data_IF_676770692842
#
_entry.id   IF_676770692842
#
_cell.length_a   1.000
_cell.length_b   1.000
_cell.length_c   1.000
_cell.angle_alpha   90.00
_cell.angle_beta   90.00
_cell.angle_gamma   90.00
#
_symmetry.space_group_name_H-M   'P 1'
#
loop_
_entity.id
_entity.type
_entity.pdbx_description
1 polymer ?
#
# COMPACT_ATOMS: atom_id res chain seq x y z
N UNK A 1 20.70 4.76 20.52
CA UNK A 1 20.18 5.10 21.31
C UNK A 1 19.70 6.43 20.55
N UNK A 2 18.21 6.50 21.08
CA UNK A 2 17.17 6.79 20.43
C UNK A 2 17.15 8.68 20.83
N UNK A 3 17.32 9.50 20.30
CA UNK A 3 16.77 11.04 20.52
C UNK A 3 15.60 11.44 21.07
N UNK A 4 15.83 12.36 22.26
CA UNK A 4 14.23 12.63 22.75
C UNK A 4 13.15 13.20 21.35
N UNK A 5 12.08 12.89 21.89
CA UNK A 5 11.05 13.46 20.66
C UNK A 5 11.27 12.18 19.39
N UNK A 6 12.11 11.63 19.37
CA UNK A 6 12.04 10.40 18.20
C UNK A 6 11.36 9.23 18.10
N UNK A 7 10.25 8.93 16.91
CA UNK A 7 9.80 7.77 17.47
C UNK A 7 10.44 6.81 17.37
N UNK A 8 10.29 5.22 17.91
CA UNK A 8 10.57 4.30 17.96
C UNK A 8 10.94 4.10 16.25
N UNK A 9 10.15 3.81 15.42
CA UNK A 9 10.50 3.98 14.19
C UNK A 9 11.34 4.43 13.53
N UNK A 10 11.03 5.89 13.64
CA UNK A 10 12.82 6.93 12.87
C UNK A 10 13.74 6.50 14.18
N UNK A 11 13.69 6.25 15.15
CA UNK A 11 14.78 5.93 15.57
C UNK A 11 15.64 4.77 14.74
N UNK A 12 14.86 3.44 14.45
CA UNK A 12 15.19 2.23 13.32
C UNK A 12 15.53 2.46 12.21
N UNK A 13 15.16 3.13 11.81
CA UNK A 13 15.15 3.56 10.62
C UNK A 13 16.67 4.26 9.97
N UNK A 14 16.85 5.26 11.35
CA UNK A 14 17.93 6.01 11.39
C UNK A 14 19.22 5.44 11.54
N UNK A 15 19.16 4.13 11.28
CA UNK A 15 20.39 3.01 12.42
C UNK A 15 20.53 2.06 11.30
N UNK A 16 19.39 2.13 10.06
CA UNK A 16 19.68 1.22 8.80
C UNK A 16 18.68 -0.26 9.59
N UNK A 17 17.54 0.00 10.27
CA UNK A 17 16.56 -1.09 11.03
C UNK A 17 15.75 -0.81 10.35
N UNK A 18 14.97 -1.70 9.39
CA UNK A 18 14.09 -1.78 8.79
C UNK A 18 13.08 -1.98 9.87
N UNK A 19 11.98 -2.08 10.10
CA UNK A 19 10.64 -2.14 10.74
C UNK A 19 9.36 -2.25 10.39
N UNK A 20 8.63 -3.00 10.05
CA UNK A 20 7.11 -3.18 9.23
C UNK A 20 6.80 -1.86 9.35
N UNK A 21 5.96 -0.95 8.26
CA UNK A 21 5.86 0.35 8.29
C UNK A 21 4.63 0.67 6.86
N UNK A 22 3.88 1.26 7.17
CA UNK A 22 3.23 1.85 5.97
C UNK A 22 2.88 3.34 6.29
N UNK A 23 2.18 4.25 6.83
CA UNK A 23 1.78 5.08 6.93
C UNK A 23 2.13 6.18 7.48
N UNK A 24 3.21 6.09 8.71
CA UNK A 24 3.93 6.59 9.45
C UNK A 24 3.20 7.56 10.30
N UNK A 25 2.02 7.29 10.49
CA UNK A 25 1.03 8.85 10.92
C UNK A 25 -0.28 8.10 12.31
N UNK A 26 0.00 6.62 12.90
CA UNK A 26 -0.88 5.54 12.94
C UNK A 26 -2.10 5.11 13.03
N UNK A 27 -2.35 4.89 11.43
CA UNK A 27 -3.43 4.84 10.63
C UNK A 27 -4.05 3.87 10.22
N UNK A 28 -2.52 3.34 9.88
CA UNK A 28 -2.58 1.34 9.19
C UNK A 28 -2.04 0.40 9.92
N UNK A 29 -1.83 0.01 11.09
CA UNK A 29 -1.38 -0.85 12.05
C UNK A 29 -0.24 -1.75 11.71
N UNK A 30 0.24 -1.15 10.34
CA UNK A 30 1.90 -2.12 9.46
C UNK A 30 2.77 -2.09 10.77
N UNK A 31 2.93 -0.71 11.53
CA UNK A 31 4.11 -0.72 12.40
C UNK A 31 3.60 -1.24 13.77
N UNK A 32 2.37 -1.95 14.27
CA UNK A 32 1.95 -2.52 15.42
C UNK A 32 3.03 -3.43 16.16
N UNK A 33 4.00 -3.44 17.34
CA UNK A 33 4.72 -4.59 17.73
C UNK A 33 4.25 -4.53 19.44
N UNK A 34 4.77 -5.86 20.10
CA UNK A 34 4.70 -5.50 21.02
C UNK A 34 6.19 -5.23 21.74
N UNK A 35 5.78 -4.62 22.94
CA UNK A 35 6.50 -3.93 24.03
C UNK A 35 6.87 -5.04 25.14
N UNK A 36 8.28 -5.52 25.05
CA UNK A 36 8.32 -7.01 25.89
C UNK A 36 9.00 -6.14 27.14
N UNK A 37 9.98 -5.35 26.91
CA UNK A 37 10.44 -4.58 28.06
C UNK A 37 10.11 -3.39 28.12
N UNK A 38 10.26 -2.42 28.66
CA UNK A 38 10.80 -0.90 29.00
C UNK A 38 9.03 -0.24 28.82
N UNK A 39 9.06 1.18 28.30
CA UNK A 39 7.53 1.96 28.42
C UNK A 39 8.12 3.04 27.20
N UNK A 40 6.79 3.07 26.43
CA UNK A 40 6.59 3.91 25.38
C UNK A 40 5.28 5.18 25.61
N UNK A 41 5.35 6.20 25.45
CA UNK A 41 4.63 6.89 25.24
C UNK A 41 3.80 6.83 24.01
N UNK A 42 2.44 6.22 23.39
CA UNK A 42 1.95 6.54 22.58
C UNK A 42 1.44 7.33 21.81
N UNK A 43 1.35 8.54 20.97
CA UNK A 43 1.29 9.40 20.15
C UNK A 43 0.04 9.11 19.53
N UNK A 44 -0.77 9.90 18.69
CA UNK A 44 -1.91 10.10 18.19
C UNK A 44 -2.03 8.70 17.14
N UNK A 45 -3.21 8.26 17.23
CA UNK A 45 -3.35 6.91 16.67
C UNK A 45 -4.91 6.22 16.10
N UNK A 46 -5.46 5.81 15.41
CA UNK A 46 -7.03 5.56 15.42
C UNK A 46 -7.02 4.08 16.10
N UNK A 47 -7.88 3.94 16.34
CA UNK A 47 -8.84 3.13 17.49
C UNK A 47 -8.59 1.70 16.37
N UNK A 48 -9.29 1.68 15.68
CA UNK A 48 -8.53 0.80 14.53
C UNK A 48 -7.09 -0.12 13.99
N UNK A 49 -6.20 0.70 13.93
CA UNK A 49 -5.03 0.88 14.00
C UNK A 49 -4.53 0.07 15.33
N UNK A 50 -4.80 0.81 16.77
CA UNK A 50 -4.35 -0.05 17.92
C UNK A 50 -5.43 0.44 18.96
N UNK A 51 -5.80 -0.62 19.44
CA UNK A 51 -7.24 -0.13 20.22
C UNK A 51 -6.82 -0.46 21.56
N UNK A 52 -7.40 -0.24 22.90
CA UNK A 52 -7.26 0.26 24.11
C UNK A 52 -6.73 -1.41 24.70
N UNK A 53 -7.41 -2.82 24.35
CA UNK A 53 -7.31 -3.78 24.84
C UNK A 53 -5.62 -4.72 24.41
N UNK A 54 -5.33 -3.79 22.94
CA UNK A 54 -4.22 -3.99 22.66
C UNK A 54 -2.96 -3.28 23.36
N UNK A 55 -3.06 -1.88 23.81
CA UNK A 55 -2.36 -1.26 24.30
C UNK A 55 -2.07 -1.89 25.47
N UNK A 56 -3.22 -2.68 26.23
CA UNK A 56 -3.18 -2.97 27.72
C UNK A 56 -2.49 -4.35 27.42
N UNK A 57 -2.85 -4.81 26.37
CA UNK A 57 -1.66 -6.12 26.37
C UNK A 57 -0.01 -5.62 25.91
N UNK A 58 0.15 -4.46 25.98
CA UNK A 58 1.88 -3.94 25.46
C UNK A 58 2.09 -4.07 24.43
N UNK A 59 0.89 -3.44 23.48
CA UNK A 59 1.31 -3.13 21.70
C UNK A 59 1.46 -2.11 21.51
N UNK A 60 2.53 -1.46 20.74
CA UNK A 60 2.50 -0.13 20.25
C UNK A 60 2.59 -0.04 18.68
N UNK A 61 2.48 1.30 18.57
CA UNK A 61 2.36 1.63 17.01
C UNK A 61 3.66 2.27 16.65
N UNK A 62 4.95 1.66 16.40
CA UNK A 62 6.09 2.18 16.21
C UNK A 62 6.52 3.63 16.04
N UNK A 63 5.40 3.86 15.12
CA UNK A 63 5.69 4.99 13.64
C UNK A 63 5.26 6.22 14.37
N UNK A 64 4.27 5.95 15.79
CA UNK A 64 3.90 7.10 16.49
C UNK A 64 4.30 7.03 18.31
N UNK A 65 5.10 5.75 18.82
CA UNK A 65 5.55 5.73 19.56
C UNK A 65 6.65 5.85 20.39
N UNK A 66 7.00 6.87 21.48
CA UNK A 66 8.33 7.78 21.81
C UNK A 66 8.74 6.75 23.24
N UNK A 67 9.77 6.30 23.04
CA UNK A 67 10.64 5.71 24.41
C UNK A 67 10.48 6.65 25.41
N UNK A 68 10.01 5.88 26.27
CA UNK A 68 10.16 6.79 28.09
C UNK A 68 11.28 5.96 28.93
N UNK A 69 11.96 5.07 27.96
CA UNK A 69 13.00 4.15 28.96
C UNK A 69 13.77 3.60 27.78
N UNK A 70 14.57 2.39 28.24
CA UNK A 70 15.30 1.59 27.46
C UNK A 70 13.98 0.45 27.16
N UNK A 71 14.09 0.15 26.17
CA UNK A 71 13.05 -0.24 25.72
C UNK A 71 13.67 -2.18 24.80
N UNK A 72 12.84 -3.17 24.79
CA UNK A 72 12.61 -4.12 24.37
C UNK A 72 11.41 -4.47 23.46
N UNK A 73 11.48 -4.75 22.06
CA UNK A 73 10.15 -4.73 21.29
C UNK A 73 10.38 -6.16 20.21
N UNK A 74 9.33 -6.64 20.08
CA UNK A 74 9.46 -7.77 19.57
C UNK A 74 8.69 -7.50 17.58
N UNK A 75 9.83 -7.57 16.85
CA UNK A 75 9.62 -6.90 15.71
C UNK A 75 10.48 -7.64 14.35
N UNK A 76 9.97 -8.15 13.37
CA UNK A 76 10.38 -8.58 12.28
C UNK A 76 11.08 -7.42 11.59
N UNK A 77 12.35 -8.13 11.40
CA UNK A 77 13.44 -6.94 10.64
C UNK A 77 12.92 -7.29 9.22
N UNK A 78 12.96 -6.22 8.55
CA UNK A 78 13.08 -6.31 6.73
C UNK A 78 13.92 -6.21 6.29
N UNK A 79 14.51 -7.43 5.77
CA UNK A 79 15.37 -7.45 5.07
C UNK A 79 15.25 -7.21 3.33
N UNK A 80 16.34 -6.12 2.81
CA UNK A 80 16.35 -5.68 1.68
C UNK A 80 15.82 -4.25 1.04
N UNK A 81 15.11 -3.84 1.88
CA UNK A 81 14.91 -2.60 1.98
C UNK A 81 15.68 -1.10 2.75
N UNK A 82 16.33 -1.92 3.28
CA UNK A 82 17.88 -1.09 4.23
C UNK A 82 18.62 -0.94 2.85
N UNK A 83 18.82 -1.46 1.76
CA UNK A 83 19.85 -1.03 1.11
C UNK A 83 19.57 0.07 -0.17
N UNK A 84 18.04 0.71 0.09
CA UNK A 84 17.75 1.09 -0.89
C UNK A 84 17.58 3.01 -0.20
N UNK A 85 18.24 3.64 -0.36
CA UNK A 85 18.71 4.85 0.15
C UNK A 85 17.08 5.61 -0.43
N UNK A 86 16.50 6.37 0.98
CA UNK A 86 15.46 7.32 0.37
C UNK A 86 15.89 8.89 -0.36
N UNK A 87 15.30 8.99 -1.31
CA UNK A 87 15.67 10.55 -1.95
C UNK A 87 14.76 11.19 -2.10
N UNK A 88 15.42 12.69 -2.16
CA UNK A 88 14.64 13.75 -2.44
C UNK A 88 14.87 13.99 -3.71
N UNK A 89 13.84 13.82 -4.70
CA UNK A 89 14.05 14.56 -6.12
C UNK A 89 13.26 15.64 -6.53
N UNK A 90 13.73 16.28 -7.47
CA UNK A 90 12.32 17.21 -8.36
C UNK A 90 12.18 15.99 -9.26
N UNK A 91 10.18 15.91 -9.68
CA UNK A 91 9.87 15.66 -10.64
C UNK A 91 8.94 16.61 -11.54
N UNK A 92 8.52 16.15 -12.70
CA UNK A 92 7.87 17.05 -13.57
C UNK A 92 6.67 16.12 -14.09
N UNK A 93 5.45 16.63 -14.15
CA UNK A 93 4.12 16.00 -14.23
C UNK A 93 4.59 15.50 -16.07
N UNK A 94 4.34 14.87 -16.40
CA UNK A 94 5.03 14.08 -17.62
C UNK A 94 3.30 14.05 -18.52
N UNK A 95 2.18 13.26 -17.80
CA UNK A 95 0.92 13.30 -18.80
C UNK A 95 -0.35 12.90 -16.77
N UNK A 96 -0.98 13.05 -17.68
CA UNK A 96 -2.68 13.30 -16.61
C UNK A 96 -3.61 12.61 -17.03
N UNK A 97 -3.61 11.34 -17.11
CA UNK A 97 -4.53 10.75 -17.84
C UNK A 97 -6.32 9.65 -17.58
N UNK A 98 -7.06 9.75 -17.75
CA UNK A 98 -8.43 9.63 -16.99
C UNK A 98 -8.19 7.95 -16.90
N UNK A 99 -8.76 7.06 -16.16
CA UNK A 99 -8.44 6.07 -16.03
C UNK A 99 -9.96 5.41 -15.84
N UNK A 100 -10.51 5.82 -14.71
CA UNK A 100 -11.97 5.86 -14.33
C UNK A 100 -12.62 7.62 -13.91
N UNK A 101 -14.20 7.50 -14.38
CA UNK A 101 -14.49 9.03 -13.54
C UNK A 101 -13.87 9.70 -12.80
N UNK A 102 -12.93 8.82 -11.58
CA UNK A 102 -13.31 9.37 -10.47
C UNK A 102 -10.95 9.21 -10.29
N UNK A 103 -10.80 8.70 -11.09
CA UNK A 103 -9.69 8.16 -10.99
C UNK A 103 -8.66 8.22 -12.45
N UNK A 104 -7.69 8.94 -12.05
CA UNK A 104 -6.49 9.48 -12.74
C UNK A 104 -5.06 9.06 -12.64
N UNK A 105 -4.45 8.22 -13.59
CA UNK A 105 -3.00 7.76 -14.00
C UNK A 105 -2.00 9.59 -13.81
N UNK A 106 -1.18 9.61 -13.35
CA UNK A 106 -0.43 10.69 -13.26
C UNK A 106 1.00 9.84 -13.60
N UNK A 107 1.94 10.59 -14.34
CA UNK A 107 3.35 10.16 -14.68
C UNK A 107 4.02 11.25 -14.74
N UNK A 108 5.65 11.15 -13.62
CA UNK A 108 6.39 11.57 -13.09
C UNK A 108 7.45 11.72 -13.70
N UNK A 109 8.36 12.28 -14.38
CA UNK A 109 9.32 12.23 -15.02
C UNK A 109 10.29 13.03 -13.94
N UNK A 110 11.49 11.87 -13.74
CA UNK A 110 12.27 12.20 -12.92
C UNK A 110 13.60 13.12 -13.75
N UNK A 111 14.66 13.30 -13.61
CA UNK A 111 15.72 14.37 -14.15
C UNK A 111 16.36 13.34 -14.87
N UNK A 112 16.92 13.49 -15.72
CA UNK A 112 18.02 12.01 -16.85
C UNK A 112 19.15 11.83 -15.53
N UNK A 113 19.80 12.77 -14.95
CA UNK A 113 20.97 12.24 -14.16
C UNK A 113 20.30 11.16 -13.23
N UNK A 114 19.18 11.08 -12.44
CA UNK A 114 18.48 10.63 -11.46
C UNK A 114 17.88 9.35 -11.91
N UNK A 115 17.80 8.34 -10.66
CA UNK A 115 17.11 7.11 -10.83
C UNK A 115 16.54 7.36 -9.42
N UNK A 116 15.34 6.42 -9.40
CA UNK A 116 14.67 6.04 -7.90
C UNK A 116 15.08 4.76 -8.06
N UNK A 117 15.50 4.34 -7.20
CA UNK A 117 15.19 2.69 -6.81
C UNK A 117 14.40 2.59 -5.98
N UNK A 118 13.95 1.46 -6.07
CA UNK A 118 12.58 1.18 -5.20
C UNK A 118 11.88 -0.60 -5.25
N UNK A 119 11.11 -0.89 -4.57
CA UNK A 119 10.24 -2.27 -4.83
C UNK A 119 9.41 -2.19 -5.01
N UNK A 120 8.88 -2.90 -6.22
CA UNK A 120 7.52 -3.14 -6.60
C UNK A 120 6.20 -3.37 -5.49
N UNK A 121 6.05 -2.24 -5.11
CA UNK A 121 5.04 -1.80 -3.83
C UNK A 121 5.11 -0.67 -3.14
N UNK A 122 6.20 -0.37 -2.72
CA UNK A 122 6.57 0.97 -2.09
C UNK A 122 5.92 2.55 -2.79
N UNK A 123 5.86 3.13 -2.25
CA UNK A 123 5.21 4.61 -2.16
C UNK A 123 6.46 5.57 -2.38
N UNK A 124 5.74 7.00 -2.78
CA UNK A 124 6.52 8.63 -2.57
C UNK A 124 5.88 9.22 -2.15
N UNK A 125 6.24 9.96 -1.27
CA UNK A 125 6.11 11.25 -1.01
C UNK A 125 5.89 12.40 -1.92
N UNK A 126 4.46 13.01 -2.19
CA UNK A 126 4.61 14.24 -3.25
C UNK A 126 5.03 15.38 -1.88
N UNK A 127 5.76 16.66 -2.51
CA UNK A 127 5.95 17.67 -1.46
C UNK A 127 5.69 18.68 -2.33
N UNK A 128 5.00 19.37 -2.33
CA UNK A 128 4.02 20.73 -2.43
C UNK A 128 4.80 21.54 -1.86
N UNK A 129 4.94 23.00 -2.87
CA UNK A 129 5.20 24.00 -2.80
C UNK A 129 5.12 25.21 -1.51
N UNK A 130 3.55 24.81 -1.16
CA UNK A 130 3.17 25.09 0.54
C UNK A 130 3.68 23.98 1.70
N UNK A 131 4.70 22.88 1.14
CA UNK A 131 5.03 22.48 2.14
C UNK A 131 4.32 21.51 2.86
N UNK A 132 3.12 20.70 1.97
CA UNK A 132 1.97 19.65 2.43
C UNK A 132 2.71 18.75 1.78
N UNK A 133 2.55 17.53 2.21
CA UNK A 133 3.04 15.85 1.53
C UNK A 133 1.66 15.33 1.70
N UNK A 134 2.13 14.44 0.58
CA UNK A 134 0.69 13.52 0.14
C UNK A 134 1.43 11.55 -0.48
N UNK A 135 0.98 10.97 0.51
CA UNK A 135 1.67 9.40 -0.15
C UNK A 135 1.01 9.17 -1.03
N UNK A 136 1.56 8.19 -2.06
CA UNK A 136 0.90 7.56 -3.17
C UNK A 136 2.03 6.70 -3.54
N UNK A 137 1.70 5.15 -3.75
CA UNK A 137 2.05 4.21 -3.96
C UNK A 137 2.48 4.44 -5.22
N UNK A 138 3.47 3.73 -5.91
CA UNK A 138 3.98 3.82 -7.35
C UNK A 138 2.85 2.26 -7.65
N UNK A 139 2.73 2.58 -9.37
CA UNK A 139 1.96 1.80 -9.73
C UNK A 139 2.69 0.73 -10.80
N UNK A 140 4.08 0.78 -11.17
CA UNK A 140 4.84 0.23 -11.94
C UNK A 140 5.99 0.12 -11.32
N UNK A 141 6.49 -1.38 -11.47
CA UNK A 141 7.74 -1.88 -11.05
C UNK A 141 8.80 -1.40 -11.32
N UNK A 142 10.06 -1.42 -10.93
CA UNK A 142 11.17 -0.80 -11.33
C UNK A 142 11.75 -1.01 -12.70
N UNK A 143 12.03 -0.47 -13.44
CA UNK A 143 12.81 -0.77 -14.24
C UNK A 143 11.86 -0.76 -15.68
N UNK A 144 10.49 -0.85 -15.37
CA UNK A 144 9.52 -1.32 -16.91
C UNK A 144 9.10 -0.24 -17.20
N UNK A 145 8.83 1.55 -16.51
CA UNK A 145 8.91 2.54 -17.08
C UNK A 145 10.30 3.87 -16.60
N UNK A 146 10.41 4.53 -16.89
CA UNK A 146 11.72 5.84 -16.57
C UNK A 146 10.51 6.75 -15.80
N UNK A 147 9.19 6.86 -15.97
CA UNK A 147 8.43 7.52 -15.28
C UNK A 147 7.80 6.53 -13.82
N UNK A 148 7.50 7.38 -12.98
CA UNK A 148 6.97 7.33 -11.74
C UNK A 148 5.39 7.71 -12.41
N UNK A 149 4.70 6.20 -11.98
CA UNK A 149 3.50 6.00 -12.32
C UNK A 149 2.72 6.10 -10.99
N UNK A 150 1.43 7.06 -11.02
CA UNK A 150 0.49 6.85 -9.48
C UNK A 150 -0.74 7.17 -9.97
N UNK A 151 -1.50 6.49 -9.23
CA UNK A 151 -2.80 6.11 -9.53
C UNK A 151 -3.71 7.06 -8.45
N UNK A 152 -4.14 8.20 -8.61
CA UNK A 152 -4.95 9.19 -7.88
C UNK A 152 -6.64 8.86 -8.14
N UNK A 153 -7.22 8.78 -6.91
CA UNK A 153 -8.57 8.49 -7.13
C UNK A 153 -9.02 9.81 -6.35
N UNK A 154 -9.63 10.81 -6.82
CA UNK A 154 -10.52 12.30 -6.42
C UNK A 154 -11.28 11.90 -5.19
N UNK A 155 -10.92 12.83 -4.06
CA UNK A 155 -11.02 12.77 -2.52
C UNK A 155 -11.98 13.90 -2.50
N UNK A 156 -12.99 14.81 -2.49
CA UNK A 156 -13.77 15.52 -2.50
C UNK A 156 -13.32 16.84 -0.95
N UNK A 157 -12.68 17.80 -1.29
CA UNK A 157 -11.96 18.70 -0.40
C UNK A 157 -10.27 18.12 -0.39
N UNK A 158 -9.91 17.41 -1.25
CA UNK A 158 -8.23 16.75 -1.19
C UNK A 158 -7.54 17.79 -1.29
N UNK A 159 -6.61 18.10 -0.78
CA UNK A 159 -5.62 19.32 -0.99
C UNK A 159 -4.64 18.94 -2.42
N UNK A 160 -4.49 17.37 -3.01
CA UNK A 160 -3.85 17.39 -4.10
C UNK A 160 -4.89 16.50 -5.26
N UNK A 161 -5.72 16.43 -4.69
CA UNK A 161 -7.03 15.33 -5.69
C UNK A 161 -7.69 16.38 -6.50
N UNK A 162 -8.37 17.35 -5.70
CA UNK A 162 -8.80 18.34 -6.49
C UNK A 162 -8.20 19.34 -7.42
N UNK A 163 -6.87 19.17 -7.22
CA UNK A 163 -6.19 20.10 -8.65
C UNK A 163 -6.31 18.97 -9.21
N UNK A 164 -5.70 17.52 -9.48
CA UNK A 164 -6.02 17.04 -10.36
C UNK A 164 -7.11 16.29 -11.08
N UNK A 165 -8.01 17.11 -10.84
CA UNK A 165 -9.18 16.75 -11.07
C UNK A 165 -10.10 17.98 -11.50
N UNK A 166 -9.61 19.12 -11.16
CA UNK A 166 -10.08 20.75 -11.34
C UNK A 166 -10.63 20.98 -11.17
N UNK A 167 -11.21 20.55 -9.88
CA UNK A 167 -12.22 20.94 -9.14
C UNK A 167 -11.68 22.02 -7.96
N UNK A 168 -12.67 22.48 -7.29
CA UNK A 168 -11.76 23.47 -6.10
C UNK A 168 -11.37 24.99 -6.63
N UNK A 169 -10.67 25.78 -5.19
CA UNK A 169 -10.57 26.97 -5.38
C UNK A 169 -8.93 27.06 -6.11
N UNK A 170 -8.49 26.30 -5.98
CA UNK A 170 -6.67 25.79 -6.09
C UNK A 170 -6.61 25.37 -8.10
N UNK A 171 -5.88 26.39 -8.58
CA UNK A 171 -5.54 25.41 -9.86
C UNK A 171 -5.30 24.27 -10.05
N UNK A 172 -5.99 23.77 -11.67
CA UNK A 172 -5.79 22.21 -11.93
C UNK A 172 -4.41 22.20 -12.15
N UNK A 173 -4.58 20.93 -11.64
CA UNK A 173 -2.76 20.49 -12.22
C UNK A 173 -2.58 20.53 -13.60
N UNK A 174 -1.27 20.59 -14.03
CA UNK A 174 -1.31 21.07 -15.27
C UNK A 174 -0.05 20.41 -15.57
N UNK A 175 0.11 19.68 -16.84
CA UNK A 175 1.68 18.66 -17.56
C UNK A 175 2.94 19.81 -17.22
N UNK A 176 3.85 19.02 -17.27
CA UNK A 176 5.19 20.17 -16.93
C UNK A 176 5.17 20.88 -15.88
N UNK A 177 4.10 20.81 -14.89
CA UNK A 177 4.30 21.45 -13.33
C UNK A 177 5.38 20.75 -12.70
N UNK A 178 5.95 21.00 -12.02
CA UNK A 178 7.48 20.94 -11.39
C UNK A 178 6.55 20.57 -9.27
N UNK A 179 7.07 19.84 -9.11
CA UNK A 179 7.38 19.63 -7.78
C UNK A 179 8.23 18.62 -7.18
N UNK A 180 8.74 17.88 -6.22
CA UNK A 180 9.47 16.93 -5.64
C UNK A 180 8.69 15.59 -5.31
N UNK A 181 9.57 14.89 -4.84
CA UNK A 181 8.82 13.43 -4.34
C UNK A 181 9.94 13.36 -3.65
N UNK A 182 9.49 12.66 -2.48
CA UNK A 182 10.74 11.84 -1.88
C UNK A 182 10.16 10.46 -1.14
N UNK A 183 11.30 9.25 -1.37
CA UNK A 183 11.27 8.27 -1.38
C UNK A 183 12.29 7.11 -1.70
N UNK A 184 12.21 6.19 -1.70
CA UNK A 184 10.84 4.85 -1.74
C UNK A 184 10.43 5.00 -0.02
N UNK A 185 9.61 4.83 0.06
CA UNK A 185 8.69 4.40 1.67
C UNK A 185 7.92 3.05 1.91
N UNK A 186 7.80 2.28 2.78
CA UNK A 186 7.15 1.58 3.17
C UNK A 186 7.54 0.15 3.10
N UNK A 187 7.00 -0.88 3.49
CA UNK A 187 7.68 -2.21 3.43
C UNK A 187 7.15 -3.32 2.87
N UNK A 188 6.09 -2.63 2.32
CA UNK A 188 4.66 -3.44 1.34
C UNK A 188 5.53 -3.89 0.24
N UNK A 189 6.12 -5.12 -0.07
CA UNK A 189 6.87 -5.18 -1.06
C UNK A 189 6.53 -6.77 -1.34
N UNK A 190 6.78 -7.42 -2.90
CA UNK A 190 6.97 -8.54 -3.17
C UNK A 190 7.71 -9.58 -2.11
N UNK A 191 7.70 -10.84 -1.53
CA UNK A 191 8.43 -11.32 -1.09
C UNK A 191 9.17 -12.61 -1.98
N UNK A 192 10.09 -12.18 -2.29
CA UNK A 192 10.86 -13.20 -3.69
C UNK A 192 11.54 -14.52 -3.67
N UNK A 193 11.89 -14.48 -1.81
CA UNK A 193 12.83 -15.53 -1.27
C UNK A 193 11.58 -16.30 -0.68
N UNK A 194 10.20 -16.24 -0.88
CA UNK A 194 9.50 -17.15 -0.27
C UNK A 194 9.17 -18.31 -1.29
N UNK A 195 8.25 -19.39 -0.52
CA UNK A 195 8.18 -20.14 -1.87
C UNK A 195 6.46 -20.83 -1.59
N UNK A 196 5.99 -20.14 -0.63
CA UNK A 196 4.58 -20.17 -0.45
C UNK A 196 3.74 -19.25 -1.85
N UNK A 197 2.26 -19.72 -1.87
CA UNK A 197 1.36 -19.39 -3.24
C UNK A 197 1.27 -18.14 -2.88
N UNK A 198 0.75 -16.82 -3.91
CA UNK A 198 0.49 -15.39 -3.93
C UNK A 198 -0.87 -15.09 -3.50
N UNK A 199 -1.17 -14.32 -2.67
CA UNK A 199 -2.95 -13.69 -2.86
C UNK A 199 -2.25 -12.27 -2.74
N UNK A 200 -2.94 -11.56 -3.92
CA UNK A 200 -2.74 -10.57 -4.21
C UNK A 200 -4.36 -9.86 -4.24
N UNK A 201 -4.77 -8.94 -2.67
CA UNK A 201 -6.04 -7.97 -2.77
C UNK A 201 -5.93 -6.64 -2.84
N UNK A 202 -6.67 -6.20 -3.21
CA UNK A 202 -7.25 -4.96 -3.71
C UNK A 202 -8.40 -4.61 -3.28
N UNK A 203 -8.70 -3.32 -2.75
CA UNK A 203 -10.26 -2.50 -3.47
C UNK A 203 -9.57 -1.20 -3.71
N UNK A 204 -10.40 -0.53 -4.76
CA UNK A 204 -10.23 0.46 -5.25
C UNK A 204 -8.96 1.02 -6.07
N UNK A 205 -7.92 1.95 -5.87
CA UNK A 205 -6.56 2.56 -6.13
C UNK A 205 -5.87 1.77 -5.20
N UNK A 206 -5.80 0.89 -4.08
CA UNK A 206 -5.15 -0.21 -3.40
C UNK A 206 -4.67 -1.02 -4.83
N UNK A 207 -5.17 -0.99 -6.07
CA UNK A 207 -4.27 -1.91 -7.51
C UNK A 207 -3.49 -1.38 -7.58
N UNK A 208 -3.12 -0.23 -7.45
CA UNK A 208 -1.72 0.55 -7.66
C UNK A 208 -0.40 0.12 -7.54
N UNK A 209 -0.09 -0.95 -6.11
CA UNK A 209 1.10 -1.13 -5.76
C UNK A 209 0.95 -2.60 -6.11
N UNK A 210 -0.54 -3.04 -6.26
CA UNK A 210 -0.58 -4.53 -6.84
C UNK A 210 -0.43 -4.66 -8.13
N UNK A 211 -0.16 -3.44 -8.83
CA UNK A 211 -0.18 -3.92 -10.23
C UNK A 211 1.31 -3.64 -10.09
N UNK A 212 2.08 -3.01 -9.80
CA UNK A 212 3.64 -3.09 -9.52
C UNK A 212 4.21 -4.53 -9.04
N UNK A 213 3.38 -5.17 -8.60
CA UNK A 213 3.81 -6.50 -7.81
C UNK A 213 3.46 -7.13 -9.25
N UNK A 214 2.57 -7.27 -9.75
CA UNK A 214 2.53 -7.92 -11.23
C UNK A 214 3.44 -8.13 -11.80
N UNK A 215 3.72 -6.41 -12.20
CA UNK A 215 4.70 -6.37 -13.05
C UNK A 215 6.00 -6.89 -13.09
N UNK A 216 6.27 -7.06 -11.27
CA UNK A 216 7.58 -7.44 -11.16
C UNK A 216 7.30 -9.25 -10.96
N UNK A 217 6.46 -9.43 -10.86
CA UNK A 217 6.24 -11.44 -11.03
C UNK A 217 5.99 -11.43 -12.50
N UNK A 218 5.99 -10.84 -13.76
CA UNK A 218 5.95 -10.63 -14.86
C UNK A 218 7.13 -11.01 -14.91
N UNK A 219 8.08 -9.95 -14.45
CA UNK A 219 9.79 -9.83 -15.10
C UNK A 219 10.29 -11.20 -14.51
N UNK A 220 10.03 -11.54 -13.20
CA UNK A 220 10.78 -12.39 -12.72
C UNK A 220 10.34 -14.20 -13.13
N UNK A 221 8.92 -14.05 -13.47
CA UNK A 221 8.38 -15.28 -14.77
C UNK A 221 9.25 -15.51 -16.03
N UNK A 222 9.33 -14.14 -16.23
CA UNK A 222 10.11 -14.03 -17.93
C UNK A 222 11.72 -14.55 -17.49
N UNK A 223 12.00 -14.05 -16.50
CA UNK A 223 13.58 -14.83 -15.94
C UNK A 223 14.14 -16.20 -15.44
N UNK A 224 12.75 -16.91 -15.67
CA UNK A 224 12.52 -18.00 -14.94
C UNK A 224 12.90 -18.20 -13.31
N UNK A 225 12.57 -16.98 -12.64
CA UNK A 225 12.59 -17.02 -10.93
C UNK A 225 11.76 -17.06 -10.43
N UNK A 226 10.69 -17.08 -10.92
CA UNK A 226 8.90 -17.13 -10.33
C UNK A 226 8.54 -18.22 -10.87
N UNK A 227 7.78 -19.14 -9.80
CA UNK A 227 6.97 -20.18 -10.66
C UNK A 227 5.93 -20.34 -9.20
N UNK A 228 5.69 -19.62 -8.30
CA UNK A 228 4.07 -19.40 -7.36
C UNK A 228 3.30 -19.44 -7.96
N UNK A 229 2.34 -20.14 -7.42
CA UNK A 229 0.48 -19.45 -8.12
C UNK A 229 0.74 -18.29 -7.49
N UNK A 230 -0.28 -17.71 -8.27
CA UNK A 230 -0.74 -15.90 -8.01
C UNK A 230 -2.57 -16.19 -7.77
N UNK A 231 -3.42 -15.52 -7.33
CA UNK A 231 -4.66 -14.93 -7.22
C UNK A 231 -4.62 -13.53 -7.05
N UNK A 232 -5.30 -12.45 -7.93
CA UNK A 232 -5.39 -11.38 -8.07
C UNK A 232 -6.79 -11.29 -7.74
N UNK A 233 -7.19 -10.66 -6.33
CA UNK A 233 -8.74 -10.50 -5.89
C UNK A 233 -8.49 -9.08 -6.26
N UNK A 234 -9.66 -8.63 -6.80
CA UNK A 234 -9.97 -6.74 -6.43
C UNK A 234 -11.13 -6.87 -6.83
N UNK A 235 -11.17 -6.04 -5.65
CA UNK A 235 -13.00 -4.81 -5.39
C UNK A 235 -12.90 -4.22 -5.94
N UNK A 236 -14.37 -3.20 -5.99
CA UNK A 236 -14.85 -2.48 -6.21
C UNK A 236 -16.19 -2.64 -6.30
N UNK A 237 -17.38 -1.20 -6.40
CA UNK A 237 -18.14 -1.24 -6.01
C UNK A 237 -19.16 -1.47 -7.11
N UNK A 238 -18.42 -0.84 -8.31
CA UNK A 238 -19.77 -0.39 -9.74
C UNK A 238 -18.27 -1.41 -10.75
N UNK A 239 -18.41 -1.62 -11.87
CA UNK A 239 -17.33 -2.08 -13.67
C UNK A 239 -16.46 -1.02 -13.03
N UNK A 240 -16.77 0.31 -13.24
CA UNK A 240 -16.03 1.27 -13.55
C UNK A 240 -14.89 1.72 -12.32
N UNK A 241 -14.59 0.77 -11.05
CA UNK A 241 -14.03 1.00 -10.16
C UNK A 241 -12.96 0.00 -10.24
N UNK A 242 -13.25 -0.70 -11.38
CA UNK A 242 -12.39 -2.11 -11.84
C UNK A 242 -11.22 -1.37 -13.29
N UNK A 243 -10.63 -0.48 -12.96
CA UNK A 243 -10.52 0.35 -14.14
C UNK A 243 -9.35 0.08 -14.80
N UNK A 244 -8.86 -1.49 -15.08
CA UNK A 244 -7.64 -1.82 -15.58
C UNK A 244 -7.95 -3.56 -15.38
N UNK A 245 -9.37 -3.76 -15.96
CA UNK A 245 -10.04 -5.00 -15.36
C UNK A 245 -9.29 -5.84 -16.75
N UNK A 246 -9.44 -5.32 -18.49
CA UNK A 246 -8.73 -5.62 -19.70
C UNK A 246 -7.35 -6.11 -19.24
N UNK A 247 -6.29 -5.24 -18.40
CA UNK A 247 -5.07 -5.32 -17.93
C UNK A 247 -5.19 -6.79 -17.18
N UNK A 248 -5.98 -7.01 -16.41
CA UNK A 248 -5.79 -8.18 -15.22
C UNK A 248 -6.49 -9.21 -16.45
N UNK A 249 -7.03 -9.41 -16.64
CA UNK A 249 -7.29 -10.21 -17.96
C UNK A 249 -6.29 -10.65 -18.88
N UNK A 250 -5.42 -9.62 -19.48
CA UNK A 250 -4.46 -10.05 -19.96
C UNK A 250 -3.79 -11.02 -19.37
N UNK A 251 -3.06 -10.41 -17.79
CA UNK A 251 -2.28 -11.41 -16.92
C UNK A 251 -2.63 -12.72 -17.25
N UNK A 252 -3.88 -12.92 -16.95
CA UNK A 252 -4.44 -14.32 -16.62
C UNK A 252 -4.48 -15.16 -18.01
N UNK A 253 -4.05 -14.59 -18.88
CA UNK A 253 -3.91 -15.04 -20.08
C UNK A 253 -2.06 -15.46 -21.19
N UNK A 254 -1.18 -14.70 -20.39
CA UNK A 254 -0.18 -14.68 -20.50
C UNK A 254 0.63 -15.03 -19.10
N UNK A 255 0.37 -14.85 -17.89
CA UNK A 255 1.10 -15.73 -17.07
C UNK A 255 1.03 -17.02 -16.60
N UNK A 256 1.92 -17.63 -16.04
CA UNK A 256 1.98 -19.07 -15.61
C UNK A 256 1.37 -18.75 -14.09
N UNK A 257 0.54 -20.24 -13.64
CA UNK A 257 -0.56 -19.84 -12.39
C UNK A 257 -1.46 -18.47 -11.85
N UNK A 258 -1.35 -18.14 -13.04
CA UNK A 258 -1.91 -16.56 -12.66
C UNK A 258 -3.84 -16.43 -12.91
N UNK A 259 -4.80 -16.23 -11.39
CA UNK A 259 -5.64 -15.75 -12.12
C UNK A 259 -5.98 -15.21 -11.20
N UNK A 260 -7.27 -14.25 -11.65
CA UNK A 260 -7.64 -13.15 -11.92
C UNK A 260 -9.35 -12.95 -11.50
N UNK A 261 -9.35 -12.68 -9.91
CA UNK A 261 -10.71 -12.87 -9.75
C UNK A 261 -11.26 -11.02 -9.37
N UNK A 262 -12.17 -10.24 -9.99
CA UNK A 262 -13.10 -9.45 -9.79
C UNK A 262 -14.27 -9.55 -8.88
N UNK A 263 -14.78 -8.74 -7.96
CA UNK A 263 -15.37 -8.85 -6.81
C UNK A 263 -16.46 -7.50 -6.97
N UNK A 264 -17.57 -7.49 -7.13
CA UNK A 264 -18.30 -5.96 -6.87
C UNK A 264 -19.20 -6.00 -5.57
N UNK A 265 -19.18 -5.01 -4.62
CA UNK A 265 -20.02 -5.19 -3.71
C UNK A 265 -21.04 -3.90 -4.15
N UNK A 266 -21.48 -3.76 -4.96
CA UNK A 266 -22.75 -2.54 -5.26
C UNK A 266 -22.88 -3.10 -6.62
N UNK A 267 -23.01 -4.61 -7.09
CA UNK A 267 -23.21 -4.53 -8.49
C UNK A 267 -25.02 -4.31 -8.41
N UNK A 268 -25.41 -3.47 -9.77
CA UNK A 268 -26.59 -3.14 -10.28
C UNK A 268 -26.92 -3.91 -11.20
N UNK A 269 -28.46 -4.14 -11.57
CA UNK A 269 -29.37 -5.01 -12.47
C UNK A 269 -28.69 -4.35 -14.06
N UNK A 270 -28.08 -2.90 -14.09
CA UNK A 270 -27.97 -1.92 -15.73
C UNK A 270 -26.86 -2.29 -15.67
N UNK A 271 -25.83 -2.63 -14.77
CA UNK A 271 -24.02 -3.24 -15.19
C UNK A 271 -23.91 -3.88 -15.68
N UNK A 272 -25.37 -5.30 -15.73
CA UNK A 272 -24.68 -6.60 -16.58
C UNK A 272 -23.88 -7.33 -15.90
N UNK A 273 -23.34 -6.97 -14.41
CA UNK A 273 -22.59 -8.16 -14.00
C UNK A 273 -22.72 -9.41 -13.89
N UNK A 274 -21.87 -10.36 -14.66
CA UNK A 274 -21.88 -11.62 -14.29
C UNK A 274 -20.85 -12.20 -13.24
N UNK A 275 -19.63 -11.39 -12.96
CA UNK A 275 -18.57 -12.11 -12.28
C UNK A 275 -19.17 -11.85 -10.40
N UNK A 276 -18.39 -11.81 -9.47
CA UNK A 276 -18.71 -12.21 -8.05
C UNK A 276 -19.01 -11.07 -7.58
N UNK A 277 -20.27 -11.32 -6.75
CA UNK A 277 -20.82 -10.26 -5.76
C UNK A 277 -20.38 -10.25 -4.15
N UNK A 278 -20.15 -8.83 -3.77
CA UNK A 278 -19.88 -9.01 -2.23
C UNK A 278 -18.87 -8.12 -1.96
N UNK A 279 -18.20 -8.53 -0.79
CA UNK A 279 -17.08 -8.22 -0.15
C UNK A 279 -15.61 -8.79 -0.49
N UNK A 280 -14.51 -8.23 -1.19
CA UNK A 280 -13.35 -9.11 -1.90
C UNK A 280 -12.90 -9.85 -1.02
N UNK A 281 -12.85 -10.14 0.46
CA UNK A 281 -12.01 -10.71 1.10
C UNK A 281 -13.04 -12.17 1.53
N UNK A 282 -14.61 -11.97 1.40
CA UNK A 282 -15.33 -13.26 1.46
C UNK A 282 -14.72 -13.97 0.15
N UNK A 283 -14.57 -13.71 -0.98
CA UNK A 283 -14.37 -14.15 -2.38
C UNK A 283 -13.32 -14.74 -2.02
N UNK A 284 -12.13 -14.14 -1.31
CA UNK A 284 -10.60 -14.98 -1.26
C UNK A 284 -10.88 -16.46 -0.21
N UNK A 285 -11.80 -15.82 1.15
CA UNK A 285 -11.91 -17.01 2.30
C UNK A 285 -12.76 -18.25 1.72
N UNK A 286 -13.63 -17.85 0.42
CA UNK A 286 -14.55 -19.09 0.30
C UNK A 286 -13.94 -19.96 -1.21
N UNK A 287 -12.58 -19.38 -1.97
CA UNK A 287 -12.00 -20.41 -2.61
C UNK A 287 -10.96 -20.60 -1.72
N UNK A 288 -10.35 -20.42 -0.82
CA UNK A 288 -8.71 -20.39 0.13
C UNK A 288 -9.46 -20.40 1.09
N UNK A 289 -10.14 -21.60 2.12
CA UNK A 289 -10.51 -22.12 3.40
C UNK A 289 -9.14 -22.12 3.59
N UNK A 290 -8.24 -22.71 2.94
CA UNK A 290 -7.02 -22.88 4.04
C UNK A 290 -6.01 -22.13 3.40
N UNK A 291 -5.39 -21.19 3.91
CA UNK A 291 -4.52 -19.99 3.72
C UNK A 291 -2.85 -20.56 4.25
N UNK A 292 -2.45 -21.85 5.38
CA UNK A 292 -1.54 -22.01 5.77
C UNK A 292 -0.22 -21.78 4.57
N UNK A 293 -0.62 -22.41 3.44
CA UNK A 293 0.84 -22.60 2.47
C UNK A 293 0.62 -21.20 1.98
N UNK A 294 -0.01 -19.98 2.24
CA UNK A 294 0.05 -18.57 1.38
C UNK A 294 0.71 -17.72 2.31
N UNK A 295 0.26 -16.29 1.54
CA UNK A 295 1.36 -15.03 1.77
C UNK A 295 0.22 -14.09 0.93
N UNK A 296 -0.30 -12.95 1.81
CA UNK A 296 -1.09 -11.75 1.47
C UNK A 296 -0.51 -10.63 1.48
N UNK A 297 -0.75 -10.28 0.55
CA UNK A 297 -0.72 -8.69 -0.12
C UNK A 297 -2.09 -7.48 -0.37
N UNK A 298 -2.04 -7.36 0.85
CA UNK A 298 -3.59 -6.56 0.90
C UNK A 298 -3.38 -5.04 0.77
N UNK A 299 -3.93 -4.08 -0.45
CA UNK A 299 -3.77 -2.81 -0.65
C UNK A 299 -4.94 -2.21 -0.95
N UNK A 300 -5.76 -1.21 0.14
CA UNK A 300 -6.76 -0.09 -0.30
C UNK A 300 -7.17 0.63 0.89
N UNK A 301 -8.43 0.41 1.18
CA UNK A 301 -9.61 1.16 2.28
C UNK A 301 -8.89 0.47 3.47
N UNK A 302 -8.84 0.78 4.45
CA UNK A 302 -8.76 0.64 5.82
C UNK A 302 -9.43 -0.61 6.39
N UNK A 303 -10.92 -0.72 6.03
CA UNK A 303 -11.55 -1.72 7.09
C UNK A 303 -11.85 -3.17 5.70
N UNK A 304 -11.44 -3.20 4.58
CA UNK A 304 -11.12 -4.06 4.13
C UNK A 304 -10.33 -4.82 4.20
N UNK A 305 -8.59 -3.94 4.45
CA UNK A 305 -7.52 -4.83 4.97
C UNK A 305 -7.42 -5.20 6.43
N UNK A 306 -8.23 -4.78 7.32
CA UNK A 306 -8.52 -5.44 8.86
C UNK A 306 -9.17 -5.97 8.47
N UNK A 307 -10.55 -6.50 7.57
CA UNK A 307 -11.22 -7.48 7.87
C UNK A 307 -10.87 -8.54 7.51
N UNK A 308 -10.01 -8.20 6.26
CA UNK A 308 -8.58 -9.57 5.73
C UNK A 308 -8.14 -10.15 6.24
N UNK A 309 -7.05 -9.50 7.64
CA UNK A 309 -6.42 -9.77 8.04
C UNK A 309 -6.79 -10.62 9.39
N UNK A 310 -8.06 -9.82 9.87
CA UNK A 310 -8.85 -10.81 11.05
C UNK A 310 -9.38 -12.18 10.60
N UNK A 311 -9.98 -11.98 9.70
CA UNK A 311 -10.84 -13.31 8.97
C UNK A 311 -9.77 -14.38 8.47
N UNK A 312 -8.78 -14.03 7.62
CA UNK A 312 -7.78 -14.93 6.70
C UNK A 312 -6.94 -15.86 8.26
N UNK A 313 -6.70 -14.92 9.21
CA UNK A 313 -5.98 -15.51 10.09
C UNK A 313 -6.92 -16.33 11.26
N UNK A 314 -7.50 -15.78 11.47
CA UNK A 314 -8.93 -16.14 12.89
C UNK A 314 -9.50 -17.40 11.91
N UNK A 315 -9.89 -18.04 10.53
CA UNK A 315 -10.56 -18.97 10.08
C UNK A 315 -10.09 -19.65 8.56
N UNK A 316 -8.76 -18.83 8.23
CA UNK A 316 -8.35 -19.86 7.26
C UNK A 316 -6.80 -20.08 7.35
N UNK A 317 -6.45 -20.02 8.49
CA UNK A 317 -5.58 -20.21 9.28
C UNK A 317 -3.75 -19.55 8.87
N UNK A 318 -4.15 -18.58 8.12
CA UNK A 318 -2.83 -17.86 7.81
C UNK A 318 -2.29 -17.31 8.90
N UNK A 319 -1.06 -17.43 8.40
CA UNK A 319 -0.18 -16.63 9.33
C UNK A 319 0.10 -15.63 9.33
N UNK A 320 -0.20 -15.02 10.72
CA UNK A 320 -0.05 -13.28 10.93
C UNK A 320 0.68 -12.47 10.04
N UNK A 321 2.09 -13.68 10.12
CA UNK A 321 3.49 -13.14 9.53
C UNK A 321 3.69 -12.77 7.99
N UNK A 322 2.54 -13.43 7.86
CA UNK A 322 2.34 -13.79 6.10
C UNK A 322 1.73 -12.85 5.79
N UNK A 323 0.26 -12.05 6.41
CA UNK A 323 -0.12 -10.59 5.98
C UNK A 323 0.62 -9.39 5.59
N UNK A 324 1.10 -8.91 4.70
CA UNK A 324 1.51 -7.96 4.43
C UNK A 324 0.16 -7.22 4.07
N UNK A 325 0.67 -5.66 4.47
CA UNK A 325 -0.46 -4.39 4.20
C UNK A 325 -0.31 -3.09 3.82
N UNK A 326 -0.92 -2.31 3.12
CA UNK A 326 -0.53 -1.04 2.66
C UNK A 326 -2.10 -0.21 2.50
N UNK A 327 -2.85 0.06 3.94
CA UNK A 327 -3.83 0.94 3.83
C UNK A 327 -4.02 2.20 4.08
N UNK A 328 -5.01 2.73 2.81
CA UNK A 328 -4.28 3.89 2.44
C UNK A 328 -5.73 5.08 3.21
N UNK A 329 -5.21 5.74 4.22
CA UNK A 329 -6.13 6.32 5.02
C UNK A 329 -6.06 7.81 4.55
N UNK A 330 -7.52 7.96 4.30
CA UNK A 330 -7.43 9.64 3.86
C UNK A 330 -7.13 10.79 4.91
N UNK A 331 -7.20 11.76 4.98
CA UNK A 331 -7.06 12.77 5.58
C UNK A 331 -8.08 13.07 6.70
N UNK A 332 -9.36 12.82 6.11
CA UNK A 332 -10.55 12.75 7.35
C UNK A 332 -10.53 11.76 8.24
N UNK A 333 -9.79 10.36 8.23
CA UNK A 333 -9.62 9.54 8.93
C UNK A 333 -8.42 9.98 9.79
N UNK A 334 -7.68 10.58 9.72
CA UNK A 334 -6.60 10.79 10.43
C UNK A 334 -7.00 12.36 11.23
N UNK A 335 -7.99 13.09 10.83
CA UNK A 335 -8.56 14.06 11.65
C UNK A 335 -9.57 13.50 12.63
N UNK A 336 -9.83 12.66 12.06
CA UNK A 336 -10.97 11.34 13.42
C UNK A 336 -10.28 10.91 14.75
N UNK A 337 -8.99 10.54 14.25
CA UNK A 337 -7.92 9.96 15.25
C UNK A 337 -7.43 11.14 16.13
N UNK A 338 -7.47 12.73 16.00
CA UNK A 338 -6.90 13.70 16.46
C UNK A 338 -7.71 14.40 17.79
#
# INVERSE_FOLDING_TARGET
>A
RVTVGTTVLEAALDQGIVLPYGCKDGACGACKSLVTDGSVEQGKHLPSALSSEEMAQGYALLCTATPTSDLTIEAAVVDGASDIPVRKLPCRVRSIKALAPDVRCIRLQLPFSERLEYLAGQYVDLIFPDGVRRSYSMATAPGTLEDVELHIRHLPGGHFTDRVFGVGSRPPLKEREIFRLEGPFGTFFLREDSDKAVVLLASGTGFAPIKAIVERITALQAAGRFRRPVRLYWGGRRPADLYHDALCRQWEKELADFQYVPVLSDAQPEDGWQGRTGFVHLAVMADLPDMSGHEVYACGVPVMVESARRDFVAQCGLDAADFYADAFTSEADRQAAA
#
